data_IF_259903809609
#
_entry.id   IF_259903809609
#
_cell.length_a   1.000
_cell.length_b   1.000
_cell.length_c   1.000
_cell.angle_alpha   90.00
_cell.angle_beta   90.00
_cell.angle_gamma   90.00
#
_symmetry.space_group_name_H-M   'P 1'
#
loop_
_entity.id
_entity.type
_entity.pdbx_description
1 polymer ?
#
# COMPACT_ATOMS: atom_id res chain seq x y z
N UNK A 1 1.75 -0.01 17.76
CA UNK A 1 2.91 0.69 17.42
C UNK A 1 2.08 1.86 17.11
N UNK A 2 2.48 3.07 16.59
CA UNK A 2 2.41 4.16 15.69
C UNK A 2 2.31 3.75 14.26
N UNK A 3 1.54 4.39 13.54
CA UNK A 3 1.39 4.20 12.21
C UNK A 3 2.48 4.47 11.80
N UNK A 4 3.34 3.55 10.85
CA UNK A 4 4.37 4.76 10.07
C UNK A 4 4.15 5.18 9.01
N UNK A 5 3.12 4.90 8.36
CA UNK A 5 2.66 5.68 7.06
C UNK A 5 1.66 7.61 7.33
N UNK A 6 0.96 7.56 8.35
CA UNK A 6 0.77 8.63 8.82
C UNK A 6 1.32 9.20 10.18
N UNK A 7 2.16 8.63 10.40
CA UNK A 7 3.07 8.60 12.18
C UNK A 7 2.00 9.33 12.74
N UNK A 8 1.18 7.96 13.18
CA UNK A 8 0.31 8.25 13.95
C UNK A 8 -0.84 9.25 13.80
N UNK A 9 -1.10 10.36 13.21
CA UNK A 9 -2.33 10.69 13.42
C UNK A 9 -3.45 10.66 12.83
N UNK A 10 -3.42 9.38 11.92
CA UNK A 10 -4.92 8.60 11.23
C UNK A 10 -4.90 9.16 10.28
N UNK A 11 -4.54 9.90 9.47
CA UNK A 11 -5.08 10.93 8.67
C UNK A 11 -4.08 10.81 7.27
N UNK A 12 -3.96 10.92 5.72
CA UNK A 12 -2.86 11.53 4.98
C UNK A 12 -3.61 12.56 4.89
N UNK A 13 -2.63 13.74 4.51
CA UNK A 13 -2.21 15.18 3.86
C UNK A 13 -3.38 14.97 2.45
N UNK A 14 -2.73 16.94 1.74
CA UNK A 14 -3.92 17.11 0.91
C UNK A 14 -4.00 15.84 0.10
N UNK A 15 -5.44 15.39 -0.89
CA UNK A 15 -5.17 14.38 -1.42
C UNK A 15 -5.77 15.15 -2.74
N UNK A 16 -5.89 14.92 -4.46
CA UNK A 16 -6.70 14.80 -4.97
C UNK A 16 -7.97 13.54 -5.33
N UNK A 17 -8.95 13.33 -4.93
CA UNK A 17 -9.68 12.33 -5.23
C UNK A 17 -10.06 12.66 -6.82
N UNK A 18 -9.87 11.51 -7.79
CA UNK A 18 -10.36 11.54 -9.09
C UNK A 18 -11.90 10.70 -8.91
N UNK A 19 -12.73 11.22 -9.36
CA UNK A 19 -14.08 10.40 -9.19
C UNK A 19 -14.51 9.80 -10.50
N UNK A 20 -13.82 9.49 -11.18
CA UNK A 20 -13.77 9.10 -13.03
C UNK A 20 -14.61 10.04 -13.90
N UNK A 21 -14.68 9.85 -15.05
CA UNK A 21 -15.52 10.19 -15.86
C UNK A 21 -17.41 10.90 -15.42
N UNK A 22 -17.76 12.17 -14.93
CA UNK A 22 -18.54 12.92 -14.69
C UNK A 22 -19.71 12.86 -16.70
N UNK A 23 -20.49 11.83 -16.16
CA UNK A 23 -21.42 12.46 -17.53
C UNK A 23 -22.03 13.49 -18.02
N UNK A 24 -22.62 14.00 -16.75
CA UNK A 24 -23.50 15.95 -16.87
C UNK A 24 -22.47 16.50 -17.15
N UNK A 25 -21.24 16.43 -16.64
CA UNK A 25 -19.93 17.54 -17.04
C UNK A 25 -19.39 17.47 -18.49
N UNK A 26 -19.40 16.22 -18.90
CA UNK A 26 -18.71 15.76 -20.43
C UNK A 26 -17.87 15.90 -20.08
N UNK A 27 -16.54 15.36 -18.97
CA UNK A 27 -15.45 15.58 -18.49
C UNK A 27 -15.14 14.45 -17.17
N UNK A 28 -14.53 13.97 -16.78
CA UNK A 28 -13.46 13.57 -15.51
C UNK A 28 -13.45 14.64 -14.55
N UNK A 29 -13.93 14.41 -13.80
CA UNK A 29 -14.03 15.10 -12.11
C UNK A 29 -13.04 14.93 -10.85
N UNK A 30 -12.80 15.28 -10.24
CA UNK A 30 -12.07 15.27 -9.01
C UNK A 30 -12.26 16.60 -8.04
N UNK A 31 -12.02 16.08 -6.79
CA UNK A 31 -12.13 16.66 -5.52
C UNK A 31 -10.46 16.69 -4.78
N UNK A 32 -10.28 18.21 -4.43
CA UNK A 32 -9.11 18.01 -3.72
C UNK A 32 -9.78 17.90 -2.05
N UNK A 33 -9.21 16.96 -1.06
CA UNK A 33 -9.57 17.05 0.02
C UNK A 33 -8.49 17.31 1.04
N UNK A 34 -8.20 18.12 2.11
CA UNK A 34 -7.73 18.22 2.96
C UNK A 34 -6.92 17.11 3.92
N UNK A 35 -7.45 16.26 3.84
CA UNK A 35 -7.29 15.05 4.30
C UNK A 35 -8.21 13.71 4.15
N UNK A 36 -7.89 12.33 4.18
CA UNK A 36 -8.76 10.71 4.21
C UNK A 36 -8.02 9.98 5.22
N UNK A 37 -8.69 9.19 5.62
CA UNK A 37 -8.55 8.44 6.75
C UNK A 37 -7.07 8.02 5.99
N UNK A 38 -5.68 7.06 6.86
CA UNK A 38 -4.98 7.13 6.22
C UNK A 38 -5.37 5.70 5.94
N UNK A 39 -4.59 4.88 4.87
CA UNK A 39 -5.08 3.18 4.23
C UNK A 39 -4.66 2.12 4.83
N UNK A 40 -3.69 2.37 5.48
CA UNK A 40 -2.99 1.44 6.66
C UNK A 40 -3.47 1.25 7.87
N UNK A 41 -3.92 2.09 8.51
CA UNK A 41 -4.06 2.50 9.81
C UNK A 41 -5.69 2.79 9.94
N UNK A 42 -6.54 2.95 8.99
CA UNK A 42 -7.81 3.05 8.55
C UNK A 42 -8.00 4.02 9.46
N UNK A 43 -7.77 5.20 9.51
CA UNK A 43 -7.83 6.12 10.45
C UNK A 43 -7.62 5.98 12.13
N UNK A 44 -7.42 5.14 12.64
CA UNK A 44 -6.38 4.82 14.08
C UNK A 44 -5.64 5.71 14.35
N UNK A 45 -4.94 5.67 13.48
CA UNK A 45 -3.13 6.04 13.63
C UNK A 45 -2.26 5.42 14.36
N UNK A 46 -2.54 3.71 15.01
CA UNK A 46 -2.19 2.75 14.84
C UNK A 46 -2.14 1.45 14.50
N UNK A 47 -0.78 0.87 14.22
CA UNK A 47 -0.77 -0.57 13.71
C UNK A 47 -0.32 -1.74 14.66
N UNK A 48 -0.91 -2.76 14.52
CA UNK A 48 -0.77 -4.38 15.65
C UNK A 48 0.82 -3.88 15.26
N UNK A 49 1.52 -4.48 16.45
CA UNK A 49 2.81 -5.00 16.61
C UNK A 49 3.67 -5.53 15.40
N UNK A 50 3.05 -6.57 15.15
CA UNK A 50 3.15 -8.07 14.31
C UNK A 50 3.31 -7.64 12.68
N UNK A 51 2.68 -5.84 12.56
CA UNK A 51 2.71 -5.61 10.79
C UNK A 51 3.83 -4.69 10.87
N UNK A 52 4.57 -4.16 12.11
CA UNK A 52 5.67 -3.78 12.03
C UNK A 52 7.00 -4.59 11.24
N UNK A 53 6.71 -5.81 11.17
CA UNK A 53 7.51 -6.86 11.01
C UNK A 53 7.22 -7.16 9.70
N UNK A 54 5.98 -7.33 9.04
CA UNK A 54 5.73 -6.99 7.55
C UNK A 54 5.76 -6.59 6.94
N UNK A 55 5.87 -5.15 7.63
CA UNK A 55 6.63 -3.65 7.00
C UNK A 55 8.24 -3.98 6.49
N UNK A 56 8.83 -4.06 7.69
CA UNK A 56 10.00 -4.34 7.34
C UNK A 56 10.49 -5.69 6.36
N UNK A 57 9.84 -6.57 6.84
CA UNK A 57 10.17 -7.78 5.57
C UNK A 57 9.66 -7.29 4.25
N UNK A 58 8.50 -6.61 3.83
CA UNK A 58 8.47 -6.27 2.64
C UNK A 58 8.63 -5.14 1.84
N UNK A 59 9.39 -4.33 2.42
CA UNK A 59 10.47 -3.30 2.47
C UNK A 59 11.90 -4.05 1.64
N UNK A 60 12.12 -4.60 2.49
CA UNK A 60 14.07 -5.68 2.42
C UNK A 60 13.52 -6.55 0.86
N UNK A 61 12.28 -7.38 0.65
CA UNK A 61 11.73 -7.76 -0.38
C UNK A 61 11.82 -7.02 -1.40
N UNK A 62 11.17 -6.06 -1.73
CA UNK A 62 11.15 -4.84 -2.37
C UNK A 62 12.04 -4.76 -2.96
N UNK A 63 13.26 -4.30 -2.05
CA UNK A 63 14.42 -4.17 -2.39
C UNK A 63 15.33 -4.95 -2.89
N UNK A 64 15.40 -6.04 -2.46
CA UNK A 64 15.96 -7.49 -3.22
C UNK A 64 15.51 -7.49 -4.72
N UNK A 65 13.98 -7.70 -4.81
CA UNK A 65 13.70 -7.54 -6.22
C UNK A 65 14.24 -6.72 -6.97
N UNK A 66 13.87 -5.73 -6.81
CA UNK A 66 14.37 -4.23 -7.55
C UNK A 66 15.72 -4.45 -8.05
N UNK A 67 16.77 -4.93 -6.86
CA UNK A 67 18.16 -4.95 -7.00
C UNK A 67 18.51 -6.54 -8.39
N UNK A 68 17.40 -7.27 -8.27
CA UNK A 68 17.21 -8.04 -9.46
C UNK A 68 16.93 -8.29 -10.28
N UNK A 69 16.36 -6.85 -10.83
CA UNK A 69 16.04 -5.80 -12.16
C UNK A 69 14.41 -6.52 -12.50
N UNK A 70 13.91 -7.32 -11.55
CA UNK A 70 12.35 -8.12 -11.48
C UNK A 70 11.21 -6.72 -11.38
N UNK A 71 10.72 -6.65 -12.43
CA UNK A 71 9.12 -6.75 -12.43
C UNK A 71 8.60 -6.95 -11.22
N UNK A 72 7.39 -6.11 -10.18
CA UNK A 72 5.94 -7.06 -10.03
C UNK A 72 5.72 -8.25 -10.53
N UNK A 73 5.44 -8.09 -11.91
CA UNK A 73 4.89 -9.60 -12.52
C UNK A 73 5.89 -10.38 -12.65
N UNK A 74 7.04 -10.01 -12.80
CA UNK A 74 8.17 -11.36 -13.16
C UNK A 74 8.37 -12.39 -11.56
N UNK A 75 8.36 -11.52 -10.76
CA UNK A 75 8.43 -11.64 -9.62
C UNK A 75 7.10 -12.48 -8.90
N UNK A 76 5.72 -12.04 -9.22
CA UNK A 76 5.10 -12.85 -8.72
C UNK A 76 4.73 -14.25 -9.69
N UNK A 77 5.41 -14.44 -10.91
CA UNK A 77 5.12 -15.04 -12.07
C UNK A 77 6.17 -16.26 -11.42
N UNK A 78 7.38 -15.69 -10.61
CA UNK A 78 8.31 -16.54 -10.12
C UNK A 78 8.19 -17.38 -8.89
N UNK A 79 7.49 -16.99 -8.07
CA UNK A 79 7.12 -17.53 -6.82
C UNK A 79 5.50 -17.91 -6.96
N UNK A 80 4.92 -18.04 -8.04
CA UNK A 80 3.78 -18.34 -8.43
C UNK A 80 2.40 -17.92 -7.47
N UNK A 81 2.62 -16.48 -7.20
CA UNK A 81 1.88 -15.44 -6.34
C UNK A 81 0.72 -14.98 -7.94
N UNK A 82 -0.01 -13.92 -7.59
CA UNK A 82 -0.52 -12.92 -8.29
C UNK A 82 0.25 -11.89 -7.67
N UNK A 83 -0.23 -11.00 -8.85
CA UNK A 83 0.90 -9.67 -9.05
C UNK A 83 0.21 -8.70 -7.37
N UNK A 84 -1.45 -8.52 -7.08
CA UNK A 84 -1.89 -8.23 -6.04
C UNK A 84 -1.39 -8.88 -4.70
N UNK A 85 -1.28 -10.04 -4.48
CA UNK A 85 -0.84 -10.77 -3.39
C UNK A 85 0.91 -10.60 -2.92
N UNK A 86 1.49 -10.71 -3.80
CA UNK A 86 3.17 -10.15 -3.68
C UNK A 86 3.12 -8.27 -3.25
N UNK A 87 2.50 -7.34 -4.22
CA UNK A 87 1.79 -6.15 -3.56
C UNK A 87 1.50 -5.87 -2.12
N UNK A 88 0.52 -6.92 -2.08
CA UNK A 88 0.19 -6.89 -0.39
C UNK A 88 1.72 -6.68 0.45
N UNK A 89 2.06 -8.26 0.34
CA UNK A 89 3.61 -8.59 0.81
C UNK A 89 4.70 -7.51 0.64
N UNK A 90 4.93 -6.90 -0.09
CA UNK A 90 5.71 -5.85 -0.12
C UNK A 90 5.26 -5.01 0.65
N UNK A 91 4.18 -4.49 0.40
CA UNK A 91 3.70 -3.34 1.28
C UNK A 91 3.32 -3.95 3.13
N UNK A 92 3.53 -4.84 3.21
CA UNK A 92 3.25 -5.08 4.85
C UNK A 92 1.68 -5.41 5.16
N UNK A 93 1.13 -5.59 4.21
CA UNK A 93 -0.32 -5.85 4.55
C UNK A 93 -0.82 -7.29 4.92
N UNK A 94 0.18 -7.70 4.73
CA UNK A 94 -0.12 -9.63 4.69
C UNK A 94 1.11 -10.54 5.47
N UNK A 95 0.69 -11.30 6.04
CA UNK A 95 1.80 -11.99 6.75
C UNK A 95 2.59 -12.44 5.67
N UNK A 96 3.92 -13.00 5.80
CA UNK A 96 5.03 -13.44 4.32
C UNK A 96 5.37 -14.62 4.82
N UNK A 97 4.57 -15.49 5.92
CA UNK A 97 4.71 -16.72 6.21
C UNK A 97 3.97 -18.05 5.59
N UNK A 98 3.13 -17.56 5.02
CA UNK A 98 1.93 -18.25 4.12
C UNK A 98 2.46 -18.27 2.40
N UNK A 99 3.86 -17.48 2.13
CA UNK A 99 4.09 -17.39 0.76
C UNK A 99 5.63 -17.77 0.51
N UNK A 100 6.42 -18.39 1.52
CA UNK A 100 7.70 -18.55 0.99
C UNK A 100 8.16 -19.65 2.44
#
# INVERSE_FOLDING_TARGET
MQCPDCNGTGKTSLVHLNKGFNEEKGRCDGEWRESIPCMRCHGVGQVPDQMADWIAFGKDYRKRRQLNGETLYQAAKRLKLSVPELSAIENGKVNHALYL
#
